data_IF_676815544783
#
_entry.id   IF_676815544783
#
_cell.length_a   1.000
_cell.length_b   1.000
_cell.length_c   1.000
_cell.angle_alpha   90.00
_cell.angle_beta   90.00
_cell.angle_gamma   90.00
#
_symmetry.space_group_name_H-M   'P 1'
#
loop_
_entity.id
_entity.type
_entity.pdbx_description
1 polymer ?
#
# COMPACT_ATOMS: atom_id res chain seq x y z
N UNK A 1 -65.98 48.96 -13.35
CA UNK A 1 -65.26 48.37 -12.84
C UNK A 1 -63.96 48.05 -14.11
N UNK A 2 -62.14 48.30 -13.64
CA UNK A 2 -61.52 47.65 -14.25
C UNK A 2 -61.29 48.53 -15.91
N UNK A 3 -59.82 49.43 -15.91
CA UNK A 3 -59.80 49.72 -16.93
C UNK A 3 -58.12 49.27 -18.00
N UNK A 4 -58.10 49.06 -18.93
CA UNK A 4 -56.91 48.46 -19.69
C UNK A 4 -55.64 49.93 -19.67
N UNK A 5 -54.69 49.65 -19.42
CA UNK A 5 -53.56 50.32 -20.01
C UNK A 5 -52.55 49.56 -20.25
N UNK A 6 -51.77 49.96 -20.96
CA UNK A 6 -49.98 49.69 -22.19
C UNK A 6 -49.18 49.90 -21.36
N UNK A 7 -48.26 49.37 -21.80
CA UNK A 7 -46.52 49.07 -21.58
C UNK A 7 -45.96 50.32 -21.27
N UNK A 8 -44.87 49.89 -20.04
CA UNK A 8 -43.48 50.30 -20.39
C UNK A 8 -42.38 49.70 -19.52
N UNK A 9 -41.22 49.68 -20.77
CA UNK A 9 -40.44 48.69 -20.17
C UNK A 9 -38.80 49.29 -19.30
N UNK A 10 -38.69 48.65 -18.15
CA UNK A 10 -37.80 49.06 -17.27
C UNK A 10 -36.77 47.99 -16.60
N UNK A 11 -35.24 47.46 -17.42
CA UNK A 11 -34.44 47.00 -16.71
C UNK A 11 -34.57 47.46 -15.48
N UNK A 12 -34.08 46.46 -14.56
CA UNK A 12 -33.49 46.74 -13.17
C UNK A 12 -32.38 46.40 -13.44
N UNK A 13 -31.35 46.97 -12.28
CA UNK A 13 -30.11 46.84 -12.78
C UNK A 13 -29.56 46.25 -11.09
N UNK A 14 -28.66 45.40 -11.41
CA UNK A 14 -28.04 44.66 -9.61
C UNK A 14 -27.21 45.85 -9.27
N UNK A 15 -27.86 45.52 -7.67
CA UNK A 15 -26.84 46.29 -6.85
C UNK A 15 -25.47 45.75 -6.46
N UNK A 16 -24.58 46.69 -7.10
CA UNK A 16 -22.95 46.29 -6.84
C UNK A 16 -23.12 46.83 -5.20
N UNK A 17 -21.99 45.38 -4.52
CA UNK A 17 -21.49 45.44 -3.31
C UNK A 17 -20.59 46.51 -3.02
N UNK A 18 -20.92 46.99 -1.61
CA UNK A 18 -19.12 47.79 -1.36
C UNK A 18 -18.03 47.70 -1.58
N UNK A 19 -17.26 48.43 -2.38
CA UNK A 19 -15.81 48.73 -2.48
C UNK A 19 -15.50 48.26 -1.66
N UNK A 20 -14.35 47.58 -1.31
CA UNK A 20 -13.35 47.28 -0.33
C UNK A 20 -12.59 48.76 -0.03
N UNK A 21 -12.47 49.20 1.12
CA UNK A 21 -11.22 50.19 1.30
C UNK A 21 -9.84 50.01 1.30
N UNK A 22 -8.95 51.01 0.39
CA UNK A 22 -7.63 50.42 -0.29
C UNK A 22 -6.33 49.71 0.56
N UNK A 23 -7.00 50.41 2.09
CA UNK A 23 -6.04 50.29 2.82
C UNK A 23 -6.18 48.29 3.88
N UNK A 24 -7.44 48.25 3.12
CA UNK A 24 -7.57 46.02 3.42
C UNK A 24 -7.14 45.23 2.65
N UNK A 25 -6.91 45.75 1.27
CA UNK A 25 -6.19 45.26 0.42
C UNK A 25 -4.78 44.70 0.34
N UNK A 26 -3.99 46.05 0.80
CA UNK A 26 -2.46 46.03 1.41
C UNK A 26 -2.42 45.20 2.80
N UNK A 27 -3.51 44.67 3.64
CA UNK A 27 -2.91 44.32 4.37
C UNK A 27 -3.41 42.27 4.13
N UNK A 28 -4.11 42.04 2.97
CA UNK A 28 -4.79 40.39 2.42
C UNK A 28 -3.68 40.50 1.47
N UNK A 29 -2.78 40.97 0.77
CA UNK A 29 -1.88 40.71 -0.43
C UNK A 29 -0.73 40.57 0.86
N UNK A 30 -1.06 41.39 2.06
CA UNK A 30 0.92 40.89 2.81
C UNK A 30 0.68 39.53 3.40
N UNK A 31 -0.76 39.11 4.08
CA UNK A 31 -1.28 38.00 4.29
C UNK A 31 -0.61 36.88 3.48
N UNK A 32 -1.26 36.90 2.11
CA UNK A 32 -1.21 36.34 1.17
C UNK A 32 0.32 36.10 0.59
N UNK A 33 0.95 37.01 1.14
CA UNK A 33 2.71 37.29 0.99
C UNK A 33 3.16 36.19 2.01
N UNK A 34 2.86 36.30 2.87
CA UNK A 34 3.30 35.52 3.95
C UNK A 34 3.23 33.70 3.81
N UNK A 35 1.39 33.76 3.96
CA UNK A 35 1.03 32.62 3.44
C UNK A 35 1.93 31.93 2.18
N UNK A 36 2.42 32.67 1.06
CA UNK A 36 2.96 32.02 -0.57
C UNK A 36 4.56 31.84 0.24
N UNK A 37 5.08 32.82 0.91
CA UNK A 37 6.21 32.39 1.77
C UNK A 37 6.52 31.20 2.14
N UNK A 38 5.67 30.69 3.07
CA UNK A 38 5.83 29.32 3.78
C UNK A 38 5.29 28.07 2.68
N UNK A 39 4.29 28.41 1.47
CA UNK A 39 4.63 27.11 0.67
C UNK A 39 5.29 27.42 -0.15
N UNK A 40 6.00 28.16 -0.14
CA UNK A 40 7.37 28.12 -1.35
C UNK A 40 8.98 27.77 -0.48
N UNK A 41 8.88 27.46 0.27
CA UNK A 41 10.16 26.57 1.48
C UNK A 41 9.59 25.24 1.59
N UNK A 42 9.22 24.76 0.25
CA UNK A 42 8.98 23.13 -0.36
C UNK A 42 10.58 22.71 -0.36
N UNK A 43 11.87 22.60 0.48
CA UNK A 43 12.39 21.89 0.80
C UNK A 43 12.09 20.53 0.74
N UNK A 44 12.05 20.35 -0.78
CA UNK A 44 11.66 18.44 -1.08
C UNK A 44 12.80 18.30 -0.83
N UNK A 45 13.77 17.66 0.13
CA UNK A 45 14.61 16.87 0.61
C UNK A 45 14.20 15.32 0.06
N UNK A 46 14.15 15.59 -1.51
CA UNK A 46 14.74 14.11 -2.57
C UNK A 46 15.27 13.21 -1.54
N UNK A 47 14.72 12.27 -0.77
CA UNK A 47 15.68 11.28 0.32
C UNK A 47 15.92 10.25 -0.82
N UNK A 48 16.42 10.32 -2.19
CA UNK A 48 16.70 9.52 -2.99
C UNK A 48 15.67 9.12 -3.28
N UNK A 49 15.38 8.20 -4.80
CA UNK A 49 14.96 6.58 -4.56
C UNK A 49 14.96 5.65 -3.67
N UNK A 50 13.94 5.17 -3.22
CA UNK A 50 14.45 3.77 -2.33
C UNK A 50 15.05 2.74 -3.48
N UNK A 51 14.90 2.61 -4.43
CA UNK A 51 15.62 1.93 -5.16
C UNK A 51 17.09 2.46 -5.63
N UNK A 52 17.98 3.14 -5.24
CA UNK A 52 18.99 3.54 -4.57
C UNK A 52 19.72 2.46 -4.17
N UNK A 53 19.21 2.06 -2.73
CA UNK A 53 19.48 1.60 -1.23
C UNK A 53 20.00 0.70 -1.99
N UNK A 54 21.42 0.22 -1.56
CA UNK A 54 22.15 -0.95 -1.80
C UNK A 54 21.41 -2.62 -1.12
N UNK A 55 20.51 -2.28 -0.20
CA UNK A 55 19.58 -3.47 0.34
C UNK A 55 18.18 -3.62 -0.59
N UNK A 56 18.12 -2.78 -1.44
CA UNK A 56 16.69 -2.88 -2.34
C UNK A 56 16.49 -3.82 -3.00
N UNK A 57 17.26 -4.38 -3.87
CA UNK A 57 17.39 -5.30 -5.01
C UNK A 57 16.86 -6.54 -4.42
N UNK A 58 17.43 -6.87 -3.25
CA UNK A 58 16.48 -8.10 -2.69
C UNK A 58 15.39 -8.30 -2.82
N UNK A 59 14.52 -6.83 -2.16
CA UNK A 59 13.42 -7.12 -1.93
C UNK A 59 12.00 -6.22 -3.53
N UNK A 60 13.17 -5.54 -4.30
CA UNK A 60 12.20 -5.42 -5.21
C UNK A 60 11.13 -5.52 -5.94
N UNK A 61 11.51 -7.24 -6.07
CA UNK A 61 10.12 -7.89 -6.91
C UNK A 61 9.63 -8.41 -6.36
N UNK A 62 9.04 -8.33 -4.67
CA UNK A 62 8.37 -8.23 -3.70
C UNK A 62 7.47 -6.87 -3.87
N UNK A 63 8.11 -6.00 -3.57
CA UNK A 63 7.93 -4.21 -3.47
C UNK A 63 7.07 -4.26 -4.87
N UNK A 64 7.29 -4.65 -6.04
CA UNK A 64 5.89 -4.10 -7.41
C UNK A 64 5.58 -5.38 -7.69
N UNK A 65 5.46 -6.22 -7.07
CA UNK A 65 4.14 -7.53 -6.77
C UNK A 65 3.29 -7.45 -5.44
N UNK A 66 3.44 -6.61 -4.61
CA UNK A 66 2.45 -6.43 -3.96
C UNK A 66 3.04 -4.44 -3.28
N UNK A 67 2.39 -3.69 -4.14
CA UNK A 67 2.49 -2.38 -3.89
C UNK A 67 2.33 -1.73 -2.35
N UNK A 68 1.19 -2.35 -2.13
CA UNK A 68 0.91 -1.83 -1.06
C UNK A 68 1.42 -2.22 0.50
N UNK A 69 2.17 -3.18 0.53
CA UNK A 69 3.31 -3.45 1.06
C UNK A 69 4.61 -3.48 0.98
N UNK A 70 4.69 -2.60 0.23
CA UNK A 70 5.87 -1.96 -0.57
C UNK A 70 6.95 -1.23 0.25
N UNK A 71 6.31 -0.18 0.89
CA UNK A 71 6.99 0.59 2.24
C UNK A 71 7.56 -0.43 3.39
N UNK A 72 6.64 -0.97 4.00
CA UNK A 72 6.58 -2.38 5.28
C UNK A 72 7.34 -3.54 4.88
N UNK A 73 7.63 -3.83 3.61
CA UNK A 73 8.64 -4.93 3.21
C UNK A 73 10.03 -4.37 3.43
N UNK A 74 10.20 -3.25 2.94
CA UNK A 74 11.54 -3.18 2.51
C UNK A 74 12.32 -1.85 3.73
N UNK A 75 11.16 -1.57 4.88
CA UNK A 75 11.63 -1.50 6.34
C UNK A 75 11.76 -2.17 7.43
N UNK A 76 11.21 -3.85 7.08
CA UNK A 76 11.27 -4.36 8.21
C UNK A 76 12.42 -5.17 7.70
N UNK A 77 12.46 -5.31 5.88
CA UNK A 77 13.75 -6.38 5.94
C UNK A 77 14.96 -5.55 6.17
N UNK A 78 15.15 -4.17 6.19
CA UNK A 78 16.43 -3.32 6.59
C UNK A 78 16.52 -3.69 8.42
N UNK A 79 14.87 -3.65 9.40
CA UNK A 79 15.43 -3.59 10.17
C UNK A 79 15.67 -5.21 10.87
N UNK A 80 15.05 -6.40 10.34
CA UNK A 80 15.34 -7.46 10.33
C UNK A 80 16.95 -7.95 9.87
N UNK A 81 17.62 -6.84 8.83
CA UNK A 81 18.85 -7.64 8.38
C UNK A 81 19.70 -6.91 9.36
N UNK A 82 19.62 -5.34 9.92
CA UNK A 82 20.33 -4.52 10.47
C UNK A 82 20.31 -4.55 11.94
N UNK A 83 18.92 -5.30 12.50
CA UNK A 83 18.72 -5.28 13.82
C UNK A 83 19.33 -6.07 14.49
N UNK A 84 19.72 -5.95 15.93
CA UNK A 84 20.70 -6.18 16.57
C UNK A 84 21.25 -6.92 16.97
N UNK A 85 21.86 -8.11 15.79
CA UNK A 85 22.24 -8.91 15.76
C UNK A 85 21.29 -10.68 15.98
N UNK A 86 19.89 -10.19 15.94
CA UNK A 86 19.17 -11.29 16.26
C UNK A 86 18.80 -12.76 15.31
N UNK A 87 19.09 -12.03 14.50
CA UNK A 87 18.66 -13.00 13.20
C UNK A 87 20.03 -13.55 12.05
N UNK A 88 20.24 -14.57 11.76
CA UNK A 88 21.19 -15.24 10.78
C UNK A 88 20.60 -15.37 9.36
N UNK A 89 19.60 -15.36 9.15
CA UNK A 89 19.03 -15.69 7.71
C UNK A 89 17.59 -14.71 7.35
N UNK A 90 17.77 -14.10 6.78
CA UNK A 90 16.74 -12.99 6.27
C UNK A 90 16.43 -12.88 4.77
N UNK A 91 15.30 -13.49 4.37
CA UNK A 91 15.04 -14.13 2.90
C UNK A 91 13.58 -13.40 2.58
N UNK A 92 13.34 -12.85 1.36
CA UNK A 92 12.06 -11.81 1.36
C UNK A 92 11.58 -12.90 0.66
N UNK A 93 10.33 -13.24 0.47
CA UNK A 93 9.34 -14.62 0.07
C UNK A 93 7.83 -14.38 -0.15
N UNK A 94 7.87 -14.76 -1.08
CA UNK A 94 6.27 -14.69 -1.79
C UNK A 94 5.31 -15.76 -1.66
N UNK A 95 4.42 -15.77 -0.57
CA UNK A 95 3.44 -16.22 -0.21
C UNK A 95 2.25 -16.71 -1.31
N UNK A 96 2.58 -17.78 -1.56
CA UNK A 96 1.00 -18.54 -2.74
C UNK A 96 1.09 -20.00 -2.19
N UNK A 97 -0.25 -20.08 -3.24
CA UNK A 97 -0.56 -21.86 -3.23
C UNK A 97 -0.04 -22.19 -3.70
N UNK A 98 0.47 -21.67 -5.05
CA UNK A 98 0.85 -21.78 -6.61
C UNK A 98 2.18 -21.77 -6.68
N UNK A 99 3.16 -22.15 -6.09
CA UNK A 99 4.66 -21.81 -5.93
C UNK A 99 5.43 -21.64 -7.30
N UNK A 100 4.87 -22.26 -8.41
CA UNK A 100 5.24 -22.28 -9.54
C UNK A 100 5.30 -21.11 -10.82
N UNK A 101 4.65 -20.02 -10.21
CA UNK A 101 4.36 -18.50 -11.26
C UNK A 101 5.76 -17.95 -11.34
N UNK A 102 6.98 -17.94 -10.47
CA UNK A 102 8.16 -17.03 -10.08
C UNK A 102 9.40 -17.03 -11.10
N UNK A 103 9.31 -18.90 -11.44
CA UNK A 103 10.29 -19.07 -11.93
C UNK A 103 10.73 -19.01 -13.75
N UNK A 104 9.52 -18.57 -14.51
CA UNK A 104 9.83 -18.78 -15.97
C UNK A 104 8.52 -17.62 -16.13
N UNK A 105 7.93 -16.20 -15.44
CA UNK A 105 8.41 -15.11 -15.94
C UNK A 105 9.35 -14.70 -16.74
N UNK A 106 9.47 -15.28 -17.88
CA UNK A 106 10.22 -14.34 -18.74
C UNK A 106 9.16 -13.63 -19.23
N UNK A 107 9.04 -12.32 -18.36
CA UNK A 107 8.09 -11.81 -18.85
C UNK A 107 9.07 -11.67 -20.13
N UNK A 108 8.51 -11.83 -21.50
CA UNK A 108 8.42 -10.69 -22.32
C UNK A 108 8.35 -9.33 -22.28
N UNK A 109 8.72 -8.45 -21.43
CA UNK A 109 8.84 -7.01 -21.83
C UNK A 109 8.96 -7.35 -23.23
N UNK A 110 8.02 -7.69 -23.76
CA UNK A 110 8.15 -6.70 -25.17
C UNK A 110 7.54 -5.25 -24.82
N UNK A 111 8.75 -4.17 -24.39
CA UNK A 111 8.87 -3.03 -24.58
C UNK A 111 8.09 -2.43 -25.91
N UNK A 112 6.78 -2.83 -25.92
CA UNK A 112 5.75 -1.63 -26.53
C UNK A 112 6.51 -0.66 -26.54
N UNK A 113 7.25 -0.15 -27.64
CA UNK A 113 7.48 1.46 -27.48
C UNK A 113 5.91 2.15 -27.38
N UNK A 114 5.70 2.56 -26.16
CA UNK A 114 4.46 3.76 -26.34
C UNK A 114 4.54 4.98 -26.46
N UNK A 115 6.03 5.23 -27.20
CA UNK A 115 5.91 6.60 -28.17
C UNK A 115 4.73 6.97 -29.32
N UNK A 116 4.12 5.89 -29.63
CA UNK A 116 3.39 5.77 -30.85
C UNK A 116 2.06 5.33 -30.57
N UNK A 117 1.76 5.42 -29.47
CA UNK A 117 0.44 4.97 -29.03
C UNK A 117 -0.50 6.02 -29.17
N UNK A 118 -1.72 5.82 -29.57
CA UNK A 118 -3.23 7.27 -30.10
C UNK A 118 -3.47 7.26 -27.95
N UNK A 119 -3.82 8.45 -27.95
CA UNK A 119 -4.56 8.95 -26.64
C UNK A 119 -5.38 8.09 -26.12
N UNK A 120 -6.51 7.70 -26.98
CA UNK A 120 -7.74 6.62 -26.82
C UNK A 120 -6.74 5.49 -26.33
N UNK A 121 -5.78 4.81 -26.82
CA UNK A 121 -5.25 3.26 -26.78
C UNK A 121 -4.73 4.08 -25.40
N UNK A 122 -4.09 4.76 -24.81
CA UNK A 122 -3.13 5.21 -23.79
C UNK A 122 -4.29 5.09 -22.52
N UNK A 123 -5.42 6.04 -22.80
CA UNK A 123 -6.32 5.71 -21.77
C UNK A 123 -7.31 4.42 -21.85
N UNK A 124 -7.65 3.39 -22.42
CA UNK A 124 -7.55 2.25 -22.58
C UNK A 124 -6.44 1.34 -21.75
N UNK A 125 -5.69 1.44 -22.11
CA UNK A 125 -4.42 0.77 -21.16
C UNK A 125 -4.13 1.46 -19.75
N UNK A 126 -4.47 2.25 -19.63
CA UNK A 126 -4.95 2.94 -18.12
C UNK A 126 -5.77 2.49 -17.41
N UNK A 127 -6.94 2.42 -18.01
CA UNK A 127 -8.19 1.66 -17.62
C UNK A 127 -7.78 0.45 -17.51
N UNK A 128 -7.58 -0.28 -18.06
CA UNK A 128 -7.31 -1.89 -17.86
C UNK A 128 -6.54 -2.09 -16.86
N UNK A 129 -4.90 -1.07 -16.57
CA UNK A 129 -3.99 -1.50 -15.90
C UNK A 129 -4.43 -1.37 -14.70
N UNK A 130 -5.56 0.12 -14.10
CA UNK A 130 -6.61 0.43 -13.04
C UNK A 130 -7.27 -0.23 -12.63
N UNK A 131 -8.02 -1.59 -13.74
CA UNK A 131 -9.25 -2.03 -13.06
C UNK A 131 -8.38 -3.60 -12.74
N UNK A 132 -6.80 -4.12 -13.50
CA UNK A 132 -6.08 -4.98 -13.31
C UNK A 132 -5.84 -4.74 -11.76
N UNK A 133 -5.30 -3.63 -11.67
CA UNK A 133 -4.67 -2.97 -9.76
C UNK A 133 -6.14 -3.26 -8.69
N UNK A 134 -7.03 -2.87 -9.45
CA UNK A 134 -8.64 -3.08 -8.31
C UNK A 134 -8.77 -4.46 -7.92
N UNK A 135 -8.22 -5.14 -8.63
CA UNK A 135 -8.79 -6.92 -8.84
C UNK A 135 -7.52 -7.72 -8.43
N UNK A 136 -6.06 -7.17 -8.47
CA UNK A 136 -4.41 -8.03 -8.40
C UNK A 136 -4.00 -7.81 -7.13
N UNK A 137 -4.35 -6.12 -6.90
CA UNK A 137 -3.22 -6.04 -5.03
C UNK A 137 -4.48 -6.42 -4.56
N UNK A 138 -3.51 -8.14 -4.21
CA UNK A 138 -4.12 -8.33 -2.41
C UNK A 138 -4.04 -6.83 -1.48
N UNK A 139 -5.70 -7.02 -1.40
CA UNK A 139 -6.00 -5.61 -0.36
C UNK A 139 -6.01 -6.07 0.94
N UNK A 140 -4.47 -6.63 1.06
CA UNK A 140 -4.06 -6.81 2.37
C UNK A 140 -4.37 -5.53 3.45
N UNK A 141 -5.24 -5.43 4.48
CA UNK A 141 -5.83 -3.89 4.66
C UNK A 141 -6.67 -2.61 3.96
N UNK A 142 -6.61 -2.37 2.83
CA UNK A 142 -7.40 -1.46 2.11
C UNK A 142 -9.31 -1.88 2.62
N UNK A 143 -9.63 -0.79 3.53
CA UNK A 143 -10.95 -1.24 4.05
C UNK A 143 -12.42 -0.64 2.91
N UNK A 144 -11.99 -1.13 1.17
CA UNK A 144 -12.44 -0.13 0.35
C UNK A 144 -13.02 -1.57 -0.62
N UNK A 145 -13.50 -2.47 -0.39
CA UNK A 145 -13.93 -3.64 -1.35
C UNK A 145 -14.29 -4.91 -0.81
N UNK A 146 -15.58 -4.88 -0.54
CA UNK A 146 -16.85 -5.90 -0.77
C UNK A 146 -17.46 -6.15 0.74
N UNK A 147 -18.64 -6.36 1.39
CA UNK A 147 -19.14 -6.36 2.19
C UNK A 147 -19.49 -7.73 2.69
N UNK A 148 -19.05 -8.67 1.29
CA UNK A 148 -18.80 -10.01 1.69
C UNK A 148 -17.89 -10.46 2.44
N UNK A 149 -18.22 -11.22 3.89
CA UNK A 149 -17.81 -11.63 5.09
C UNK A 149 -16.84 -12.85 4.68
N UNK A 150 -16.77 -13.32 2.98
CA UNK A 150 -15.84 -14.62 2.95
C UNK A 150 -14.57 -14.33 1.64
N UNK A 151 -15.10 -12.93 1.21
CA UNK A 151 -13.99 -13.15 -0.33
C UNK A 151 -12.98 -12.68 0.06
N UNK A 152 -12.35 -11.57 1.54
CA UNK A 152 -11.21 -11.48 1.81
C UNK A 152 -9.94 -12.47 1.79
N UNK A 153 -10.37 -13.91 2.37
CA UNK A 153 -9.42 -14.65 2.40
C UNK A 153 -9.23 -15.42 1.06
N UNK A 154 -10.31 -15.57 0.37
CA UNK A 154 -9.99 -16.56 -1.03
C UNK A 154 -9.58 -15.53 -2.04
N UNK A 155 -9.74 -14.20 -2.31
CA UNK A 155 -8.83 -13.16 -2.48
C UNK A 155 -7.39 -13.28 -2.32
N UNK A 156 -6.99 -13.64 -0.97
CA UNK A 156 -5.83 -13.40 0.23
C UNK A 156 -5.39 -15.17 -0.88
N UNK A 157 -5.52 -15.83 -0.80
CA UNK A 157 -5.48 -17.17 -1.39
C UNK A 157 -4.89 -17.17 -2.70
N UNK A 158 -5.79 -16.61 -3.43
CA UNK A 158 -5.67 -16.52 -4.72
C UNK A 158 -4.27 -15.27 -5.26
N UNK A 159 -3.98 -14.42 -4.85
CA UNK A 159 -3.02 -13.27 -5.15
C UNK A 159 -1.87 -13.87 -3.94
N UNK A 160 -1.95 -14.24 -2.99
CA UNK A 160 -0.46 -14.45 -2.27
C UNK A 160 -0.05 -13.25 -1.63
N UNK A 161 0.64 -13.21 -1.08
CA UNK A 161 1.00 -12.34 0.19
C UNK A 161 2.65 -11.98 0.29
N UNK A 162 3.60 -10.64 0.35
CA UNK A 162 4.40 -10.50 0.74
C UNK A 162 5.08 -10.99 2.16
N UNK A 163 6.21 -11.80 2.31
CA UNK A 163 6.26 -12.14 3.39
C UNK A 163 8.17 -12.21 3.60
N UNK A 164 8.58 -12.20 5.12
CA UNK A 164 9.97 -12.35 4.82
C UNK A 164 10.48 -13.92 5.75
N UNK A 165 10.94 -14.82 5.50
CA UNK A 165 11.20 -15.92 6.25
C UNK A 165 12.44 -15.52 6.69
N UNK A 166 12.83 -15.73 8.27
CA UNK A 166 14.00 -15.34 8.84
C UNK A 166 14.19 -16.54 10.08
N UNK A 167 15.44 -16.58 10.40
CA UNK A 167 15.71 -17.37 11.24
C UNK A 167 16.24 -16.64 12.43
N UNK A 168 16.54 -16.79 13.28
CA UNK A 168 17.12 -16.58 14.67
C UNK A 168 18.34 -17.53 14.90
N UNK A 169 19.66 -16.42 15.51
CA UNK A 169 20.80 -17.45 15.46
C UNK A 169 20.62 -18.58 16.38
N UNK A 170 20.09 -18.62 17.70
CA UNK A 170 19.66 -20.18 18.03
C UNK A 170 18.46 -20.51 17.64
N UNK A 171 18.23 -20.40 16.97
CA UNK A 171 16.36 -21.07 16.37
C UNK A 171 16.72 -22.15 15.32
N UNK A 172 16.16 -23.11 15.95
CA UNK A 172 16.48 -24.52 14.61
C UNK A 172 15.39 -23.92 13.37
N UNK A 173 14.30 -23.57 14.23
CA UNK A 173 13.08 -23.54 13.02
C UNK A 173 13.14 -22.10 12.23
N UNK A 174 12.81 -21.72 11.17
CA UNK A 174 12.42 -20.54 10.46
C UNK A 174 10.83 -19.92 10.78
N UNK A 175 10.83 -18.77 11.16
CA UNK A 175 10.03 -17.92 11.54
C UNK A 175 9.31 -16.90 10.14
N UNK A 176 7.99 -16.81 10.30
CA UNK A 176 7.48 -15.57 9.00
C UNK A 176 7.00 -14.40 9.72
N UNK A 177 7.52 -13.53 9.03
CA UNK A 177 7.56 -12.10 9.33
C UNK A 177 6.42 -11.88 7.89
N UNK A 178 5.59 -11.05 8.34
CA UNK A 178 4.45 -10.30 7.15
C UNK A 178 4.33 -8.77 7.79
N UNK A 179 5.18 -8.30 6.76
CA UNK A 179 5.37 -6.67 6.71
C UNK A 179 3.50 -6.23 6.60
N UNK A 180 3.44 -5.26 7.50
CA UNK A 180 2.46 -4.32 7.25
C UNK A 180 2.70 -3.10 7.44
N UNK A 181 1.47 -2.10 7.39
CA UNK A 181 1.08 -0.86 7.74
C UNK A 181 0.53 -0.73 8.55
N UNK A 182 0.54 0.36 9.74
CA UNK A 182 -0.86 1.09 10.92
C UNK A 182 -2.18 0.73 10.28
N UNK A 183 -2.07 1.26 8.75
CA UNK A 183 -3.22 1.31 8.48
C UNK A 183 -4.17 0.12 7.98
N UNK A 184 -3.35 -0.86 7.76
CA UNK A 184 -3.93 -1.92 7.22
C UNK A 184 -4.69 -2.95 8.28
N UNK A 185 -5.51 -3.35 7.96
CA UNK A 185 -6.44 -3.92 8.64
C UNK A 185 -6.73 -5.49 8.64
N UNK A 186 -6.39 -6.35 9.35
CA UNK A 186 -6.54 -8.28 9.15
C UNK A 186 -7.70 -8.20 9.79
N UNK A 187 -8.42 -8.90 8.62
CA UNK A 187 -9.68 -9.56 9.21
C UNK A 187 -9.41 -11.41 9.44
N UNK A 188 -9.90 -11.64 10.84
CA UNK A 188 -9.96 -13.35 11.14
C UNK A 188 -9.72 -14.45 9.68
N UNK A 189 -10.67 -13.75 8.64
CA UNK A 189 -10.23 -14.79 7.70
C UNK A 189 -9.47 -14.66 6.62
N UNK A 190 -8.59 -13.55 6.86
CA UNK A 190 -7.27 -12.87 6.56
C UNK A 190 -5.96 -14.09 7.31
N UNK A 191 -6.20 -13.85 8.07
CA UNK A 191 -5.30 -14.45 9.67
C UNK A 191 -5.41 -15.82 9.13
N UNK A 192 -6.13 -16.58 8.59
CA UNK A 192 -6.76 -18.28 8.37
C UNK A 192 -6.25 -18.71 7.35
N UNK A 193 -6.49 -17.16 6.22
CA UNK A 193 -5.92 -17.24 4.59
C UNK A 193 -3.97 -17.54 4.55
N UNK A 194 -3.68 -16.64 6.11
CA UNK A 194 -2.17 -16.39 5.96
C UNK A 194 -1.86 -17.64 6.43
N UNK A 195 -1.71 -18.29 7.49
CA UNK A 195 -1.60 -19.51 8.23
C UNK A 195 -1.91 -20.80 7.21
N UNK A 196 -2.89 -20.84 6.24
CA UNK A 196 -2.88 -21.68 5.17
C UNK A 196 -1.77 -21.56 3.97
N UNK A 197 -1.84 -20.40 3.66
CA UNK A 197 -0.37 -19.90 2.84
C UNK A 197 0.86 -20.58 3.41
N UNK A 198 0.87 -20.05 4.69
CA UNK A 198 2.64 -20.92 5.87
C UNK A 198 2.93 -22.03 5.56
N UNK A 199 1.68 -22.79 5.94
CA UNK A 199 1.40 -24.43 5.91
C UNK A 199 1.59 -25.11 4.77
N UNK A 200 1.21 -24.54 3.24
CA UNK A 200 1.06 -24.93 1.84
C UNK A 200 2.78 -24.42 1.61
N UNK A 201 3.46 -23.25 2.18
CA UNK A 201 5.02 -23.23 1.73
C UNK A 201 5.84 -24.13 2.72
N UNK A 202 5.92 -24.50 3.72
CA UNK A 202 6.30 -25.60 4.75
C UNK A 202 6.61 -26.54 4.19
N UNK A 203 5.22 -27.19 3.80
CA UNK A 203 4.92 -28.67 2.84
C UNK A 203 5.71 -28.13 1.74
N UNK A 204 6.65 -27.25 1.17
CA UNK A 204 7.48 -27.43 -0.11
C UNK A 204 8.66 -27.27 0.09
N UNK A 205 9.07 -27.09 1.49
CA UNK A 205 10.57 -26.86 1.93
C UNK A 205 11.36 -28.14 2.24
N UNK A 206 12.47 -27.90 2.13
CA UNK A 206 13.48 -28.80 1.89
C UNK A 206 13.33 -29.59 3.26
N UNK A 207 13.88 -30.94 3.80
CA UNK A 207 13.81 -31.18 4.71
C UNK A 207 14.41 -30.83 6.00
N UNK A 208 15.49 -29.96 5.77
CA UNK A 208 16.55 -29.57 6.57
C UNK A 208 15.53 -28.15 7.11
N UNK A 209 14.90 -27.35 6.21
CA UNK A 209 14.18 -26.52 6.81
C UNK A 209 13.16 -26.38 7.10
N UNK A 210 13.19 -26.34 8.50
CA UNK A 210 11.94 -26.70 9.59
C UNK A 210 11.29 -25.23 9.91
N UNK A 211 10.11 -24.94 8.98
CA UNK A 211 9.18 -23.55 9.58
C UNK A 211 8.48 -24.31 10.43
N UNK A 212 8.20 -23.15 11.49
CA UNK A 212 7.46 -23.05 12.70
C UNK A 212 5.78 -22.65 11.91
N UNK A 213 4.76 -23.00 11.87
CA UNK A 213 3.25 -23.02 11.60
C UNK A 213 2.65 -22.72 12.59
N UNK A 214 3.02 -22.49 13.65
CA UNK A 214 2.11 -22.43 14.94
C UNK A 214 1.92 -21.16 15.35
N UNK A 215 2.72 -20.21 15.05
CA UNK A 215 2.77 -18.78 14.87
C UNK A 215 2.97 -17.82 13.74
N UNK A 216 2.35 -16.41 13.61
CA UNK A 216 3.58 -15.52 12.71
C UNK A 216 3.49 -13.84 13.31
N UNK A 217 4.72 -13.44 13.22
CA UNK A 217 5.05 -12.25 13.40
C UNK A 217 4.10 -11.45 12.53
N UNK A 218 3.97 -10.46 12.65
CA UNK A 218 3.09 -9.28 12.15
C UNK A 218 4.34 -8.01 12.47
N UNK A 219 4.93 -7.64 11.54
CA UNK A 219 5.95 -6.03 11.71
C UNK A 219 5.02 -5.38 11.11
N UNK A 220 4.79 -4.94 11.94
CA UNK A 220 3.42 -3.79 12.00
C UNK A 220 4.48 -1.78 11.85
N UNK A 221 4.31 -1.00 10.34
CA UNK A 221 5.15 0.12 10.21
C UNK A 221 4.27 1.32 10.72
N UNK A 222 4.50 2.37 11.15
CA UNK A 222 4.03 3.20 11.53
C UNK A 222 4.61 4.07 10.93
N UNK A 223 3.65 5.60 10.11
CA UNK A 223 4.09 6.49 9.60
C UNK A 223 5.48 7.57 9.96
N UNK A 224 5.66 7.39 10.95
CA UNK A 224 7.32 7.63 11.54
C UNK A 224 8.59 7.03 11.01
N UNK A 225 8.47 5.73 10.05
CA UNK A 225 9.02 4.71 10.53
C UNK A 225 9.48 3.80 11.45
N UNK A 226 8.31 3.63 12.24
CA UNK A 226 8.64 3.00 13.92
C UNK A 226 8.14 1.54 13.49
N UNK A 227 9.15 0.74 13.82
CA UNK A 227 8.45 -0.94 13.81
C UNK A 227 7.59 -1.28 15.02
N UNK A 228 6.79 -2.24 15.05
CA UNK A 228 6.64 -2.74 15.88
C UNK A 228 6.17 -4.44 15.63
N UNK A 229 6.63 -5.48 16.33
CA UNK A 229 6.50 -6.68 16.18
C UNK A 229 5.34 -7.19 16.92
N UNK A 230 4.66 -7.94 16.54
CA UNK A 230 3.57 -8.71 17.48
C UNK A 230 3.21 -10.22 17.10
N UNK A 231 3.41 -11.47 17.79
CA UNK A 231 2.65 -12.85 17.67
C UNK A 231 1.60 -13.13 17.48
N UNK A 232 1.48 -13.43 16.48
CA UNK A 232 -0.12 -13.90 16.45
C UNK A 232 0.49 -15.52 16.05
N UNK A 233 -0.30 -16.18 17.00
CA UNK A 233 -0.53 -18.24 16.84
C UNK A 233 -2.03 -18.67 16.22
N UNK A 234 -1.87 -19.36 15.74
CA UNK A 234 -2.78 -20.32 15.66
C UNK A 234 -3.33 -20.72 16.20
N UNK A 235 -5.06 -20.33 16.23
CA UNK A 235 -5.79 -20.83 17.13
C UNK A 235 -6.06 -19.65 18.16
N UNK A 236 -5.66 -18.57 17.90
CA UNK A 236 -6.22 -17.61 18.55
C UNK A 236 -7.18 -17.41 18.62
N UNK A 237 -8.37 -17.56 19.97
CA UNK A 237 -9.90 -17.40 20.18
C UNK A 237 -10.14 -16.09 20.37
N UNK A 238 -10.79 -14.88 20.24
CA UNK A 238 -11.24 -13.38 20.90
C UNK A 238 -11.48 -13.91 22.26
N UNK A 239 -10.82 -13.14 22.91
CA UNK A 239 -11.28 -13.21 24.49
C UNK A 239 -12.59 -12.56 24.53
N UNK A 240 -13.14 -13.74 25.20
CA UNK A 240 -14.41 -14.02 25.67
C UNK A 240 -14.34 -12.93 26.54
N UNK A 241 -15.39 -11.90 26.88
CA UNK A 241 -15.68 -11.47 27.99
C UNK A 241 -16.94 -11.47 28.73
#
# INVERSE_FOLDING_TARGET
MASTSTSHNKKEADPSLPEAPSHQLSNQQQYDALLNAEADTSSTTSLGSPAAHPSYPAVAPLCRRYPTQASAIFQTYLDLKNGAAAWDVVEPLALSLHPQSDSNVKREVEERDLSRISDAEAEALIEQRLQALDRGTAKLGLVGGSEGQDEGGEELLKVGLAAIKGRRKDAKSFEIVIPLTITQYLRPIQLTAIFTLIQAHAATCVPNEQIDTSHVLLAIIAPDSTLVYYIVSQDMVKPIN
#
